data_IF_087285454299
#
_entry.id   IF_087285454299
#
_cell.length_a   1.000
_cell.length_b   1.000
_cell.length_c   1.000
_cell.angle_alpha   90.00
_cell.angle_beta   90.00
_cell.angle_gamma   90.00
#
_symmetry.space_group_name_H-M   'P 1'
#
loop_
_entity.id
_entity.type
_entity.pdbx_description
1 polymer ?
#
# COMPACT_ATOMS: atom_id res chain seq x y z
N UNK A 1 1.23 -2.20 -19.07
CA UNK A 1 2.93 -2.42 -18.09
C UNK A 1 3.48 -1.10 -18.35
N UNK A 2 3.52 0.15 -18.19
CA UNK A 2 4.83 1.05 -17.94
C UNK A 2 5.16 0.83 -16.77
N UNK A 3 6.56 0.85 -16.82
CA UNK A 3 7.69 0.38 -15.38
C UNK A 3 8.40 2.05 -15.71
N UNK A 4 8.01 2.76 -14.49
CA UNK A 4 8.95 4.49 -14.58
C UNK A 4 10.43 4.21 -14.16
N UNK A 5 11.12 4.71 -14.69
CA UNK A 5 12.16 4.84 -14.31
C UNK A 5 12.98 5.09 -13.00
N UNK A 6 12.02 5.64 -12.31
CA UNK A 6 11.99 5.72 -10.49
C UNK A 6 12.11 4.10 -9.81
N UNK A 7 11.47 3.60 -10.66
CA UNK A 7 10.97 2.05 -10.45
C UNK A 7 12.66 1.27 -9.96
N UNK A 8 12.84 1.82 -11.29
CA UNK A 8 14.58 0.77 -11.48
C UNK A 8 15.13 1.33 -10.96
N UNK A 9 15.99 2.78 -10.57
CA UNK A 9 16.76 3.31 -9.72
C UNK A 9 16.65 3.04 -8.08
N UNK A 10 15.49 2.87 -8.06
CA UNK A 10 14.73 2.74 -6.09
C UNK A 10 15.33 1.03 -6.16
N UNK A 11 14.79 0.19 -6.89
CA UNK A 11 15.47 -1.34 -7.08
C UNK A 11 16.77 -1.52 -7.17
N UNK A 12 17.28 -0.64 -7.98
CA UNK A 12 19.03 -0.79 -8.13
C UNK A 12 19.67 -0.06 -6.54
N UNK A 13 19.54 0.48 -5.98
CA UNK A 13 19.87 1.05 -4.57
C UNK A 13 19.35 -0.08 -3.75
N UNK A 14 18.69 -0.46 -3.84
CA UNK A 14 18.42 -1.53 -2.97
C UNK A 14 19.22 -2.41 -3.06
N UNK A 15 19.31 -3.16 -3.88
CA UNK A 15 20.19 -4.23 -4.33
C UNK A 15 21.53 -4.25 -4.31
N UNK A 16 22.39 -2.74 -4.35
CA UNK A 16 23.16 -2.56 -3.80
C UNK A 16 23.09 -2.47 -2.17
N UNK A 17 22.29 -2.29 -1.29
CA UNK A 17 22.43 -2.03 -0.18
C UNK A 17 21.96 -3.06 1.11
N UNK A 18 21.13 -4.51 0.11
CA UNK A 18 20.42 -5.46 1.26
C UNK A 18 20.41 -6.49 0.25
N UNK A 19 20.90 -7.81 1.45
CA UNK A 19 21.21 -9.16 0.92
C UNK A 19 20.12 -9.36 -0.10
N UNK A 20 20.07 -10.09 -0.75
CA UNK A 20 19.53 -11.11 -2.12
C UNK A 20 18.03 -11.73 -1.86
N UNK A 21 18.15 -12.38 -0.81
CA UNK A 21 16.94 -13.36 -0.15
C UNK A 21 16.26 -11.78 0.71
N UNK A 22 16.02 -10.92 1.19
CA UNK A 22 15.41 -9.87 1.16
C UNK A 22 14.56 -9.47 0.66
N UNK A 23 15.81 -8.85 -0.78
CA UNK A 23 14.59 -8.21 -1.55
C UNK A 23 14.21 -9.32 -2.54
N UNK A 24 14.30 -10.37 -2.49
CA UNK A 24 13.60 -11.58 -3.61
C UNK A 24 11.48 -11.79 -2.50
N UNK A 25 12.63 -11.62 -0.78
CA UNK A 25 11.33 -11.95 -0.20
C UNK A 25 10.55 -11.05 -0.18
N UNK A 26 10.87 -9.36 -0.44
CA UNK A 26 10.36 -8.22 -0.29
C UNK A 26 8.84 -8.14 -1.84
N UNK A 27 9.86 -8.72 -2.96
CA UNK A 27 9.12 -9.11 -4.12
C UNK A 27 8.30 -9.79 -4.49
N UNK A 28 8.59 -11.28 -3.45
CA UNK A 28 7.59 -12.13 -3.73
C UNK A 28 6.29 -11.68 -2.75
N UNK A 29 6.34 -10.70 -1.42
CA UNK A 29 5.54 -9.90 -0.72
C UNK A 29 4.64 -9.58 -1.85
N UNK A 30 5.19 -8.41 -2.72
CA UNK A 30 4.59 -7.41 -3.50
C UNK A 30 3.49 -7.78 -4.53
N UNK A 31 4.01 -9.31 -5.24
CA UNK A 31 3.44 -10.12 -6.47
C UNK A 31 2.42 -10.71 -5.85
N UNK A 32 2.92 -11.71 -4.38
CA UNK A 32 1.53 -11.97 -3.76
C UNK A 32 -0.12 -10.85 -3.33
N UNK A 33 0.46 -10.09 -3.14
CA UNK A 33 -0.28 -9.05 -2.71
C UNK A 33 -1.29 -8.33 -3.63
N UNK A 34 -0.67 -7.94 -4.92
CA UNK A 34 -0.84 -7.90 -6.28
C UNK A 34 -1.59 -9.20 -7.04
N UNK A 35 -1.29 -10.16 -6.89
CA UNK A 35 -1.94 -11.31 -7.03
C UNK A 35 -3.49 -11.68 -6.35
N UNK A 36 -3.38 -11.09 -5.26
CA UNK A 36 -4.88 -11.34 -4.44
C UNK A 36 -6.20 -10.00 -4.93
N UNK A 37 -5.26 -8.73 -5.26
CA UNK A 37 -6.18 -7.65 -5.85
C UNK A 37 -6.79 -7.92 -7.12
N UNK A 38 -5.83 -9.07 -8.27
CA UNK A 38 -6.13 -9.68 -9.54
C UNK A 38 -7.48 -10.43 -9.29
N UNK A 39 -6.87 -11.45 -8.24
CA UNK A 39 -7.62 -12.55 -7.95
C UNK A 39 -8.71 -12.01 -7.94
N UNK A 40 -9.25 -11.43 -6.89
CA UNK A 40 -10.63 -10.67 -6.84
C UNK A 40 -11.17 -9.91 -7.98
N UNK A 41 -10.64 -9.02 -8.64
CA UNK A 41 -10.61 -8.45 -10.05
C UNK A 41 -11.75 -9.51 -10.94
N UNK A 42 -10.90 -10.79 -11.21
CA UNK A 42 -10.91 -12.01 -11.88
C UNK A 42 -12.88 -12.31 -11.23
N UNK A 43 -12.88 -12.33 -10.02
CA UNK A 43 -14.08 -13.21 -9.20
C UNK A 43 -15.01 -12.24 -9.28
N UNK A 44 -14.97 -10.94 -9.37
CA UNK A 44 -16.03 -9.62 -9.59
C UNK A 44 -16.33 -9.53 -10.76
N UNK A 45 -15.38 -10.68 -12.03
CA UNK A 45 -16.12 -10.28 -13.62
C UNK A 45 -15.60 -8.66 -13.83
N UNK A 46 -14.15 -7.93 -13.35
CA UNK A 46 -13.78 -6.87 -14.01
C UNK A 46 -12.70 -6.88 -14.91
N UNK A 47 -12.73 -5.70 -15.50
CA UNK A 47 -11.52 -5.99 -16.58
C UNK A 47 -10.18 -4.53 -15.88
N UNK A 48 -9.27 -5.52 -16.07
CA UNK A 48 -8.27 -4.19 -15.77
C UNK A 48 -8.05 -3.29 -17.27
N UNK A 49 -8.15 -1.79 -17.04
CA UNK A 49 -7.78 -0.95 -18.39
C UNK A 49 -6.47 -0.51 -18.30
N UNK A 50 -5.73 -0.88 -17.49
CA UNK A 50 -3.83 -0.81 -17.26
C UNK A 50 -3.23 -1.49 -16.04
N UNK A 51 -2.51 -1.44 -16.22
CA UNK A 51 -1.21 -1.76 -14.76
C UNK A 51 -0.01 -0.77 -14.52
N UNK A 52 -0.18 0.23 -13.94
CA UNK A 52 1.27 1.32 -13.62
C UNK A 52 2.06 0.55 -12.82
N UNK A 53 3.16 0.56 -12.87
CA UNK A 53 4.03 0.26 -11.93
C UNK A 53 5.56 1.22 -11.85
N UNK A 54 5.06 1.93 -10.58
CA UNK A 54 6.05 3.05 -10.30
C UNK A 54 7.22 2.92 -9.03
N UNK A 55 7.97 3.60 -8.90
CA UNK A 55 8.54 3.48 -7.35
C UNK A 55 8.06 3.74 -6.59
N UNK A 56 6.29 3.69 -6.11
CA UNK A 56 5.67 3.74 -5.23
C UNK A 56 4.66 2.59 -4.71
N UNK A 57 4.52 2.11 -6.10
CA UNK A 57 3.65 0.90 -6.25
C UNK A 57 3.16 0.61 -6.88
N UNK A 58 1.76 -0.62 -7.09
CA UNK A 58 0.88 -0.77 -8.46
C UNK A 58 -0.35 -0.37 -8.89
N UNK A 59 -0.50 0.63 -9.93
CA UNK A 59 -1.97 1.29 -9.66
C UNK A 59 -2.88 0.45 -11.23
N UNK A 60 -3.80 0.37 -10.50
CA UNK A 60 -4.65 -1.01 -11.88
C UNK A 60 -6.03 -0.13 -11.81
N UNK A 61 -6.53 0.54 -12.91
CA UNK A 61 -7.79 0.97 -13.57
C UNK A 61 -8.87 -0.06 -13.65
N UNK A 62 -9.90 0.48 -13.19
CA UNK A 62 -11.27 -0.11 -12.47
C UNK A 62 -12.42 0.98 -13.56
N UNK A 63 -13.46 0.11 -14.53
CA UNK A 63 -15.04 1.37 -15.14
C UNK A 63 -15.78 1.06 -13.65
N UNK A 64 -16.21 2.43 -13.58
CA UNK A 64 -17.42 2.20 -12.53
C UNK A 64 -18.81 1.96 -12.77
N UNK A 65 -19.37 1.60 -12.19
CA UNK A 65 -20.99 1.64 -12.15
C UNK A 65 -21.75 0.92 -10.90
N UNK A 66 -22.36 1.68 -9.82
CA UNK A 66 -23.62 1.89 -9.01
C UNK A 66 -23.28 1.31 -7.61
N UNK A 67 -23.83 0.88 -6.94
CA UNK A 67 -23.39 0.84 -5.34
C UNK A 67 -22.91 -0.98 -5.25
N UNK A 68 -23.71 -1.96 -6.67
CA UNK A 68 -23.13 -3.44 -6.91
C UNK A 68 -21.33 -2.43 -6.53
N UNK A 69 -21.03 -2.11 -7.42
CA UNK A 69 -19.89 -1.60 -8.19
C UNK A 69 -18.53 -1.17 -6.56
N UNK A 70 -19.75 -0.34 -5.80
CA UNK A 70 -18.56 0.11 -4.31
C UNK A 70 -18.39 -1.63 -3.51
N UNK A 71 -19.28 -2.44 -3.39
CA UNK A 71 -18.93 -3.74 -2.49
C UNK A 71 -18.21 -4.72 -3.35
N UNK A 72 -18.13 -4.52 -4.66
CA UNK A 72 -16.74 -5.02 -5.70
C UNK A 72 -15.64 -4.65 -5.00
N UNK A 73 -15.47 -3.06 -5.25
CA UNK A 73 -14.51 -2.75 -5.33
C UNK A 73 -13.64 -2.38 -3.86
N UNK A 74 -14.47 -2.35 -2.83
CA UNK A 74 -13.97 -2.97 -1.48
C UNK A 74 -13.65 -4.24 -1.45
N UNK A 75 -13.75 -5.36 -1.95
CA UNK A 75 -13.88 -6.65 -2.09
C UNK A 75 -11.98 -6.55 -2.87
N UNK A 76 -12.01 -5.95 -4.04
CA UNK A 76 -10.97 -6.12 -4.59
C UNK A 76 -9.92 -5.13 -3.84
N UNK A 77 -9.95 -3.88 -3.28
CA UNK A 77 -9.05 -3.46 -2.25
C UNK A 77 -8.69 -4.35 -1.03
N UNK A 78 -9.86 -4.97 -0.35
CA UNK A 78 -9.33 -5.61 0.57
C UNK A 78 -8.32 -7.19 0.30
N UNK A 79 -8.15 -7.63 -1.24
CA UNK A 79 -8.01 -8.93 -1.57
C UNK A 79 -6.43 -8.80 -1.12
N UNK A 80 -5.45 -8.16 -1.56
CA UNK A 80 -3.97 -7.71 -1.30
C UNK A 80 -4.07 -7.80 0.01
N UNK A 81 -4.05 -7.10 0.54
CA UNK A 81 -4.02 -7.11 2.46
C UNK A 81 -4.11 -8.09 3.00
N UNK A 82 -5.45 -9.14 2.43
CA UNK A 82 -5.68 -10.35 2.54
C UNK A 82 -5.02 -11.68 2.56
N UNK A 83 -4.45 -11.35 1.29
CA UNK A 83 -3.63 -12.26 0.42
C UNK A 83 -2.27 -12.49 1.40
N UNK A 84 -1.60 -11.30 2.08
CA UNK A 84 -0.88 -10.83 2.57
C UNK A 84 -0.67 -11.59 4.16
N UNK A 85 -2.05 -11.17 5.03
CA UNK A 85 -2.13 -11.69 5.89
C UNK A 85 -2.19 -13.17 6.06
N UNK A 86 -3.13 -13.57 5.19
CA UNK A 86 -3.29 -15.42 5.28
C UNK A 86 -2.22 -16.15 4.64
N UNK A 87 -1.17 -15.25 4.10
CA UNK A 87 0.21 -15.81 4.03
C UNK A 87 0.96 -15.60 5.38
N UNK A 88 0.67 -14.95 5.61
CA UNK A 88 1.72 -14.90 7.59
C UNK A 88 0.97 -15.40 8.27
N UNK A 89 -0.42 -15.91 8.44
CA UNK A 89 -0.72 -16.77 9.54
C UNK A 89 -0.44 -18.18 8.83
N UNK A 90 -0.38 -18.45 7.78
CA UNK A 90 -0.06 -19.95 7.07
C UNK A 90 1.64 -20.34 7.54
N UNK A 91 2.50 -19.35 7.34
CA UNK A 91 3.52 -19.46 7.78
C UNK A 91 3.82 -19.48 9.40
N UNK A 92 3.11 -18.90 9.70
CA UNK A 92 3.57 -18.44 11.68
C UNK A 92 2.48 -20.38 12.26
N UNK A 93 1.52 -20.64 11.24
CA UNK A 93 1.18 -21.89 11.30
C UNK A 93 2.15 -23.21 11.45
N UNK A 94 2.98 -23.10 10.20
CA UNK A 94 4.02 -24.12 9.72
C UNK A 94 5.09 -23.89 10.47
N UNK A 95 5.54 -22.83 11.13
CA UNK A 95 6.52 -23.02 12.46
C UNK A 95 7.44 -22.02 11.77
N UNK A 96 7.10 -21.32 10.51
CA UNK A 96 8.40 -20.31 9.89
C UNK A 96 7.52 -19.11 10.64
N UNK A 97 8.83 -18.46 11.30
CA UNK A 97 9.05 -17.51 11.63
C UNK A 97 10.04 -16.38 11.28
N UNK A 98 10.83 -16.58 10.04
CA UNK A 98 11.53 -15.93 9.49
C UNK A 98 10.98 -14.30 8.86
N UNK A 99 12.03 -13.67 8.16
CA UNK A 99 11.88 -12.04 7.98
C UNK A 99 10.81 -12.42 6.98
N UNK A 100 10.70 -13.06 5.79
CA UNK A 100 9.58 -13.55 4.74
C UNK A 100 7.86 -13.40 5.46
N UNK A 101 7.71 -14.23 6.46
CA UNK A 101 6.57 -13.97 7.24
C UNK A 101 6.25 -12.34 7.31
N UNK A 102 7.30 -11.84 8.56
CA UNK A 102 7.11 -10.55 9.20
C UNK A 102 6.93 -9.80 7.89
N UNK A 103 7.41 -9.61 6.73
CA UNK A 103 7.46 -8.80 5.32
C UNK A 103 6.01 -8.87 5.12
N UNK A 104 5.33 -10.39 5.04
CA UNK A 104 3.97 -9.82 4.51
C UNK A 104 3.03 -9.49 5.58
N UNK A 105 3.17 -9.52 6.46
CA UNK A 105 2.20 -8.59 7.80
C UNK A 105 2.76 -7.24 7.55
N UNK A 106 3.80 -6.46 7.53
CA UNK A 106 4.39 -5.47 7.39
C UNK A 106 3.68 -4.97 6.24
N UNK A 107 3.70 -5.24 4.91
CA UNK A 107 3.29 -5.19 3.53
C UNK A 107 1.85 -4.78 3.91
N UNK A 108 0.72 -5.69 4.28
CA UNK A 108 -0.35 -5.37 4.75
C UNK A 108 -0.80 -4.35 5.54
N UNK A 109 -0.09 -4.25 6.91
CA UNK A 109 -0.19 -3.02 7.62
C UNK A 109 -0.18 -1.71 7.40
N UNK A 110 0.99 -1.69 6.13
CA UNK A 110 1.55 -0.47 5.55
C UNK A 110 0.30 -0.47 4.61
N UNK A 111 -0.09 -0.99 3.70
CA UNK A 111 -1.02 -1.14 2.57
C UNK A 111 -2.20 -0.78 3.23
N UNK A 112 -2.74 -1.01 4.79
CA UNK A 112 -3.87 -0.48 5.06
C UNK A 112 -3.36 0.95 5.91
N UNK A 113 -2.46 1.83 5.63
CA UNK A 113 -2.42 3.11 6.23
C UNK A 113 -3.35 3.98 5.07
N UNK A 114 -3.91 5.08 6.53
CA UNK A 114 -5.23 5.35 5.64
C UNK A 114 -4.37 7.21 4.48
N UNK A 115 -3.45 6.44 3.67
CA UNK A 115 -3.10 7.17 2.40
C UNK A 115 -3.32 6.79 1.13
N UNK A 116 -3.89 7.78 0.54
CA UNK A 116 -5.37 7.49 -0.93
C UNK A 116 -4.40 6.80 -1.63
N UNK A 117 -2.78 6.82 -2.06
CA UNK A 117 -2.14 5.99 -2.86
C UNK A 117 -1.89 4.29 -2.70
N UNK A 118 -2.50 4.24 -1.16
CA UNK A 118 -2.34 3.16 -0.53
C UNK A 118 -4.25 2.05 -0.25
N UNK A 119 -4.27 0.93 -0.51
CA UNK A 119 -5.53 0.42 -0.29
C UNK A 119 -6.26 1.16 0.70
N UNK A 120 -5.75 1.22 1.59
CA UNK A 120 -6.84 1.71 3.27
C UNK A 120 -7.56 3.03 2.60
N UNK A 121 -6.24 3.59 2.73
CA UNK A 121 -6.81 5.03 1.95
C UNK A 121 -7.91 4.80 1.09
N UNK A 122 -7.72 4.26 -0.20
CA UNK A 122 -8.52 3.97 -1.37
C UNK A 122 -9.77 3.36 -1.05
N UNK A 123 -10.44 2.71 0.33
CA UNK A 123 -11.68 2.23 0.95
C UNK A 123 -11.76 3.21 1.26
N UNK A 124 -11.54 4.39 2.34
CA UNK A 124 -11.39 5.21 2.99
C UNK A 124 -12.19 6.49 2.04
N UNK A 125 -11.85 6.61 0.80
CA UNK A 125 -12.47 7.45 -0.36
C UNK A 125 -13.48 6.76 -0.85
N UNK A 126 -13.70 5.89 -1.60
CA UNK A 126 -14.36 4.71 -1.56
C UNK A 126 -16.08 5.62 -0.86
N UNK A 127 -15.80 5.39 0.61
CA UNK A 127 -16.90 5.55 1.28
C UNK A 127 -17.16 7.00 1.55
N UNK A 128 -16.13 8.03 1.63
CA UNK A 128 -16.14 9.11 1.84
C UNK A 128 -16.83 10.07 0.29
N UNK A 129 -16.04 9.81 -0.40
CA UNK A 129 -16.57 10.41 -1.91
C UNK A 129 -17.83 10.86 -2.46
N UNK A 130 -18.61 12.02 -2.23
CA UNK A 130 -19.80 11.98 -2.66
C UNK A 130 -21.01 11.95 -1.68
N UNK A 131 -20.45 12.14 -0.78
CA UNK A 131 -21.11 12.37 1.23
C UNK A 131 -21.21 13.73 1.74
N UNK A 132 -21.99 14.03 2.53
CA UNK A 132 -22.22 15.08 3.00
C UNK A 132 -20.85 15.80 4.00
N UNK A 133 -20.34 14.36 4.44
CA UNK A 133 -18.83 14.32 5.44
C UNK A 133 -17.72 14.11 4.47
N UNK A 134 -17.63 14.45 3.16
CA UNK A 134 -16.83 13.82 2.63
C UNK A 134 -15.51 15.47 2.96
N UNK A 135 -15.57 16.22 3.46
CA UNK A 135 -14.45 17.34 3.60
C UNK A 135 -14.31 16.99 5.50
N UNK A 136 -15.09 16.67 5.99
CA UNK A 136 -14.93 16.36 7.57
C UNK A 136 -13.67 15.25 7.18
N UNK A 137 -14.12 14.10 6.19
CA UNK A 137 -13.32 12.74 6.17
C UNK A 137 -11.98 13.34 5.84
N UNK A 138 -11.64 13.93 5.25
CA UNK A 138 -10.45 14.61 4.16
C UNK A 138 -9.77 15.83 5.38
N UNK A 139 -10.34 15.71 6.31
CA UNK A 139 -9.80 16.65 6.85
C UNK A 139 -9.13 16.08 8.24
N UNK A 140 -9.72 14.82 8.90
CA UNK A 140 -9.43 13.74 9.74
C UNK A 140 -8.15 13.05 8.94
N UNK A 141 -8.42 12.54 7.93
CA UNK A 141 -7.47 12.02 7.43
C UNK A 141 -5.72 13.22 6.91
N UNK A 142 -5.78 14.11 6.94
CA UNK A 142 -4.80 15.15 6.55
C UNK A 142 -4.06 14.85 8.07
N UNK A 143 -5.86 15.36 9.12
CA UNK A 143 -4.69 15.40 10.19
C UNK A 143 -3.76 14.38 10.71
N UNK A 144 -4.46 12.97 10.91
CA UNK A 144 -3.90 11.87 10.90
C UNK A 144 -2.59 11.47 10.37
N UNK A 145 -2.79 11.54 9.02
CA UNK A 145 -1.54 11.92 8.19
C UNK A 145 -0.48 12.77 8.90
N UNK A 146 -0.45 13.96 9.27
CA UNK A 146 0.31 14.84 9.79
C UNK A 146 0.76 14.43 11.53
N UNK A 147 -0.05 13.89 11.97
CA UNK A 147 0.33 13.19 13.35
C UNK A 147 1.42 11.92 12.63
N UNK A 148 1.55 11.28 11.81
CA UNK A 148 2.28 10.11 11.15
C UNK A 148 3.66 10.49 11.15
N UNK A 149 3.69 11.83 10.80
CA UNK A 149 4.52 12.51 10.06
C UNK A 149 5.35 12.98 11.34
N UNK A 150 4.82 13.71 12.30
CA UNK A 150 5.02 14.38 13.79
C UNK A 150 6.15 13.23 14.78
N UNK A 151 5.30 11.97 14.75
CA UNK A 151 5.50 10.80 15.36
C UNK A 151 6.70 10.63 14.29
N UNK A 152 6.57 10.24 13.14
CA UNK A 152 8.01 9.52 13.16
C UNK A 152 9.54 10.64 13.09
N UNK A 153 9.35 11.75 12.85
CA UNK A 153 10.11 12.76 13.40
C UNK A 153 10.50 12.73 14.92
N UNK A 154 9.52 12.61 15.56
CA UNK A 154 9.94 11.94 16.83
C UNK A 154 10.71 10.87 17.40
N UNK A 155 10.36 10.21 16.68
CA UNK A 155 11.42 8.95 16.66
C UNK A 155 12.75 9.15 15.98
N UNK A 156 12.54 9.97 14.65
CA UNK A 156 14.10 10.30 14.11
C UNK A 156 14.65 10.91 15.39
N UNK A 157 14.21 11.53 16.25
CA UNK A 157 14.70 12.46 17.06
C UNK A 157 15.16 11.85 18.30
N UNK A 158 14.65 10.98 18.53
CA UNK A 158 15.02 9.91 19.84
C UNK A 158 16.11 8.48 19.24
N UNK A 159 16.05 8.34 18.29
CA UNK A 159 16.77 6.80 17.69
C UNK A 159 17.06 7.23 16.73
N UNK A 160 17.23 8.27 16.28
CA UNK A 160 18.38 8.86 15.64
C UNK A 160 18.48 8.28 13.82
N UNK A 161 19.88 8.32 13.43
CA UNK A 161 19.66 8.29 11.78
C UNK A 161 19.19 6.78 11.24
N UNK A 162 18.40 5.85 12.11
CA UNK A 162 18.18 4.85 11.38
C UNK A 162 16.86 4.36 11.13
N UNK A 163 16.24 5.43 12.28
CA UNK A 163 14.64 5.55 12.02
C UNK A 163 14.26 6.66 10.82
N UNK A 164 15.14 7.34 10.33
CA UNK A 164 14.97 8.36 8.76
C UNK A 164 14.71 7.49 7.89
N UNK A 165 13.83 6.56 7.37
CA UNK A 165 13.72 6.05 6.65
C UNK A 165 12.25 6.02 6.41
N UNK A 166 11.45 5.63 7.66
CA UNK A 166 10.39 5.98 8.31
C UNK A 166 9.81 7.51 8.20
N UNK A 167 10.60 8.80 9.02
CA UNK A 167 10.08 9.71 8.14
C UNK A 167 9.95 10.37 6.70
N UNK A 168 10.64 9.76 6.19
CA UNK A 168 10.79 10.00 4.68
C UNK A 168 9.88 9.52 3.75
N UNK A 169 9.64 7.66 4.37
CA UNK A 169 8.27 7.43 3.71
C UNK A 169 7.24 8.39 4.18
N UNK A 170 6.99 8.72 5.35
CA UNK A 170 5.29 9.25 6.00
C UNK A 170 5.47 10.28 5.01
N UNK A 171 6.01 11.07 4.94
CA UNK A 171 6.76 12.52 3.94
C UNK A 171 6.11 12.58 2.08
N UNK A 172 7.19 11.19 2.09
CA UNK A 172 6.76 10.99 0.55
C UNK A 172 5.22 10.27 0.32
N UNK A 173 4.62 9.88 1.14
CA UNK A 173 3.18 9.36 0.87
C UNK A 173 2.66 10.55 1.05
N UNK A 174 2.42 11.67 1.91
CA UNK A 174 1.81 12.63 2.20
C UNK A 174 1.83 13.84 0.85
N UNK A 175 2.83 13.76 0.38
CA UNK A 175 3.75 14.75 -1.08
C UNK A 175 3.22 13.91 -1.93
N UNK A 176 2.80 12.64 -2.05
CA UNK A 176 2.20 11.72 -3.12
C UNK A 176 0.59 11.72 -3.10
N UNK A 177 -0.05 11.82 -1.99
CA UNK A 177 -1.73 12.13 -1.81
C UNK A 177 -2.20 13.54 -1.61
N UNK A 178 -1.39 14.75 -2.08
CA UNK A 178 -1.39 15.86 -2.27
C UNK A 178 -1.55 16.20 -3.40
N UNK A 179 -0.39 15.45 -4.30
CA UNK A 179 -0.16 15.54 -6.24
C UNK A 179 -1.81 14.65 -7.05
N UNK A 180 -1.90 13.51 -6.18
CA UNK A 180 -3.38 12.79 -7.03
C UNK A 180 -4.76 14.01 -6.50
N UNK A 181 -4.71 15.04 -5.90
CA UNK A 181 -5.62 15.73 -5.52
C UNK A 181 -5.66 16.62 -6.47
N UNK A 182 -4.94 16.95 -7.72
CA UNK A 182 -4.89 17.92 -9.01
C UNK A 182 -5.03 17.36 -9.64
#
# INVERSE_FOLDING_TARGET
MRIHFSFLVFNALIFLMRSSGLILSFYAVCILHEAGHLAALRLVGGSISGVDVSGAGIVIGTRKGGRAAAKSSLFVLLAGPAANIVCYALLRILGYNGIFSQLNLMAAVYNMLPYQSLDGGAIISLFAVGTVSERAVMHILNTVKLLMIAISAAVVYFFGREAFPLLAAAIALFAGDIKDLR
#
